data_IF_719308574926
#
_entry.id   IF_719308574926
#
_cell.length_a   1.000
_cell.length_b   1.000
_cell.length_c   1.000
_cell.angle_alpha   90.00
_cell.angle_beta   90.00
_cell.angle_gamma   90.00
#
_symmetry.space_group_name_H-M   'P 1'
#
loop_
_entity.id
_entity.type
_entity.pdbx_description
1 polymer ?
#
# COMPACT_ATOMS: atom_id res chain seq x y z
N UNK A 1 22.65 4.86 8.43
CA UNK A 1 23.16 5.36 9.66
C UNK A 1 21.47 5.69 10.11
N UNK A 2 20.87 6.40 10.00
CA UNK A 2 19.03 6.68 11.34
C UNK A 2 18.61 5.40 11.39
N UNK A 3 18.50 4.60 10.47
CA UNK A 3 17.62 3.28 11.04
C UNK A 3 18.78 2.26 11.25
N UNK A 4 19.80 2.50 11.91
CA UNK A 4 20.15 1.15 12.14
C UNK A 4 21.14 2.21 13.88
N UNK A 5 20.77 3.45 14.50
CA UNK A 5 21.46 4.38 15.19
C UNK A 5 20.21 4.87 16.18
N UNK A 6 18.81 4.89 15.94
CA UNK A 6 17.84 5.01 16.75
C UNK A 6 17.63 3.23 16.67
N UNK A 7 17.49 3.63 18.65
CA UNK A 7 16.88 2.27 19.41
C UNK A 7 15.42 2.41 19.22
N UNK A 8 14.32 1.84 18.39
CA UNK A 8 13.18 1.73 17.86
C UNK A 8 12.59 1.32 19.13
N UNK A 9 12.92 1.26 20.09
CA UNK A 9 12.50 0.47 21.06
C UNK A 9 11.66 1.16 22.49
N UNK A 10 12.37 2.18 21.97
CA UNK A 10 11.63 3.49 22.52
C UNK A 10 10.68 4.51 22.34
N UNK A 11 10.24 4.27 20.90
CA UNK A 11 9.17 4.97 20.12
C UNK A 11 7.60 4.05 20.31
N UNK A 12 6.71 4.67 20.22
CA UNK A 12 5.51 5.01 20.68
C UNK A 12 4.53 4.06 19.44
N UNK A 13 5.65 3.08 18.81
CA UNK A 13 5.16 2.81 17.32
C UNK A 13 6.04 1.38 17.49
N UNK A 14 4.56 -0.02 16.79
CA UNK A 14 4.76 -1.01 17.03
C UNK A 14 5.31 -1.26 15.46
N UNK A 15 5.28 -0.56 14.04
CA UNK A 15 5.45 -1.03 13.06
C UNK A 15 5.94 -1.78 12.76
N UNK A 16 7.89 -1.62 12.55
CA UNK A 16 8.74 -2.46 12.13
C UNK A 16 8.82 -3.78 12.76
N UNK A 17 8.26 -4.05 14.06
CA UNK A 17 8.26 -4.97 15.25
C UNK A 17 7.34 -5.96 15.33
N UNK A 18 6.19 -5.29 14.52
CA UNK A 18 5.01 -6.26 14.36
C UNK A 18 4.75 -7.03 12.92
N UNK A 19 5.76 -6.40 11.87
CA UNK A 19 6.08 -6.56 10.81
C UNK A 19 7.23 -8.22 10.82
N UNK A 20 8.16 -7.79 11.75
CA UNK A 20 9.56 -8.44 12.24
C UNK A 20 8.55 -10.03 12.71
N UNK A 21 7.74 -9.79 13.92
CA UNK A 21 7.52 -10.95 14.45
C UNK A 21 6.79 -11.96 13.86
N UNK A 22 5.42 -11.37 13.07
CA UNK A 22 4.65 -12.15 12.04
C UNK A 22 6.05 -12.21 11.34
N UNK A 23 6.73 -11.81 10.42
CA UNK A 23 7.28 -12.63 9.17
C UNK A 23 8.24 -14.24 10.73
N UNK A 24 9.07 -13.63 11.61
CA UNK A 24 9.44 -14.70 11.91
C UNK A 24 8.46 -15.57 12.46
N UNK A 25 7.39 -15.08 13.35
CA UNK A 25 6.53 -16.25 13.20
C UNK A 25 5.64 -17.45 11.73
N UNK A 26 5.57 -17.05 11.02
CA UNK A 26 5.49 -17.26 9.50
C UNK A 26 6.93 -18.10 9.21
N UNK A 27 8.24 -17.93 9.70
CA UNK A 27 8.92 -18.99 8.61
C UNK A 27 9.44 -19.72 9.77
N UNK A 28 8.69 -19.80 11.28
CA UNK A 28 8.83 -20.60 11.98
C UNK A 28 7.39 -21.82 12.10
N UNK A 29 6.59 -21.47 11.13
CA UNK A 29 5.36 -22.26 11.12
C UNK A 29 4.26 -21.94 12.38
N UNK A 30 4.87 -20.90 12.40
CA UNK A 30 3.76 -20.73 13.46
C UNK A 30 2.91 -19.13 12.86
N UNK A 31 1.59 -19.24 13.78
CA UNK A 31 0.23 -18.23 13.25
C UNK A 31 0.77 -16.69 12.86
N UNK A 32 1.10 -16.05 12.21
CA UNK A 32 1.94 -14.63 12.22
C UNK A 32 1.10 -13.39 12.53
N UNK A 33 -0.19 -13.84 12.88
CA UNK A 33 -1.32 -12.96 13.45
C UNK A 33 -1.43 -13.12 15.28
N UNK A 34 -0.58 -14.05 15.89
CA UNK A 34 -0.90 -14.24 17.52
C UNK A 34 0.25 -13.76 17.65
N UNK A 35 1.21 -13.58 17.14
CA UNK A 35 2.89 -12.86 17.13
C UNK A 35 2.65 -11.70 17.86
N UNK A 36 3.14 -11.23 18.91
CA UNK A 36 3.42 -10.06 19.78
C UNK A 36 4.35 -9.22 19.29
N UNK A 37 4.03 -7.77 18.90
CA UNK A 37 5.38 -6.90 18.70
C UNK A 37 5.88 -6.51 20.20
N UNK A 38 6.93 -5.18 20.51
CA UNK A 38 7.36 -4.82 21.35
C UNK A 38 6.58 -4.04 22.09
N UNK A 39 5.57 -3.61 22.19
CA UNK A 39 4.23 -3.06 22.48
C UNK A 39 3.30 -3.77 23.01
N UNK A 40 2.96 -5.43 22.39
CA UNK A 40 2.25 -6.03 23.19
C UNK A 40 0.90 -5.98 22.02
N UNK A 41 0.66 -5.01 20.92
CA UNK A 41 0.39 -5.20 19.69
C UNK A 41 0.22 -6.38 18.61
N UNK A 42 -0.26 -6.53 17.50
CA UNK A 42 -0.12 -7.32 16.46
C UNK A 42 0.21 -7.05 14.96
N UNK A 43 0.58 -7.72 14.03
CA UNK A 43 0.74 -7.01 12.50
C UNK A 43 -0.55 -6.94 11.86
N UNK A 44 -0.65 -6.06 11.39
CA UNK A 44 -2.02 -5.75 10.78
C UNK A 44 -1.81 -6.21 8.98
N UNK A 45 -0.68 -6.67 8.47
CA UNK A 45 -0.23 -6.56 7.08
C UNK A 45 -0.80 -7.98 6.93
N UNK A 46 -1.16 -8.15 5.33
CA UNK A 46 -1.46 -8.64 4.78
C UNK A 46 -0.42 -9.89 3.97
N UNK A 47 -0.39 -11.11 3.93
CA UNK A 47 0.19 -11.97 3.66
C UNK A 47 1.54 -11.45 2.65
N UNK A 48 0.93 -11.29 1.87
CA UNK A 48 1.85 -10.25 0.69
C UNK A 48 2.57 -9.29 0.75
N UNK A 49 2.40 -8.64 1.90
CA UNK A 49 3.48 -7.85 2.85
C UNK A 49 4.55 -8.15 3.02
N UNK A 50 3.84 -9.48 4.16
CA UNK A 50 4.90 -10.21 4.98
C UNK A 50 6.05 -11.04 3.45
N UNK A 51 5.39 -11.34 2.43
CA UNK A 51 6.22 -12.02 1.65
C UNK A 51 7.56 -11.44 0.83
N UNK A 52 7.25 -9.74 0.85
CA UNK A 52 7.48 -9.01 -0.16
C UNK A 52 9.05 -8.33 1.55
N UNK A 53 8.36 -8.35 2.28
CA UNK A 53 9.42 -8.33 3.42
C UNK A 53 10.04 -9.29 4.47
N UNK A 54 10.24 -10.49 3.75
CA UNK A 54 11.23 -11.34 3.94
C UNK A 54 12.31 -11.48 3.64
N UNK A 55 12.85 -10.39 2.40
CA UNK A 55 14.25 -10.61 2.34
C UNK A 55 14.70 -9.68 2.84
N UNK A 56 14.09 -8.83 3.30
CA UNK A 56 14.49 -7.25 3.85
C UNK A 56 14.92 -8.11 5.42
N UNK A 57 14.00 -8.92 6.28
CA UNK A 57 14.23 -9.26 7.53
C UNK A 57 15.24 -10.67 7.33
N UNK A 58 15.61 -10.85 6.51
CA UNK A 58 16.78 -11.97 6.52
C UNK A 58 18.20 -11.15 6.51
N UNK A 59 18.11 -9.75 5.80
CA UNK A 59 18.94 -8.95 5.94
C UNK A 59 19.34 -8.54 7.47
N UNK A 60 18.52 -8.73 8.14
CA UNK A 60 18.35 -7.95 9.98
C UNK A 60 17.25 -7.13 10.17
N UNK A 61 16.92 -6.85 9.13
CA UNK A 61 16.08 -5.48 9.59
C UNK A 61 14.98 -5.52 8.16
N UNK A 62 13.58 -5.25 8.86
CA UNK A 62 12.58 -5.39 7.61
C UNK A 62 12.30 -3.65 7.24
N UNK A 63 13.16 -2.73 8.16
CA UNK A 63 13.08 -0.95 7.37
C UNK A 63 13.89 -1.26 6.11
N UNK A 64 14.61 -1.98 6.06
CA UNK A 64 15.30 -2.07 4.50
C UNK A 64 14.61 -1.91 3.46
N UNK A 65 13.23 -2.40 3.50
CA UNK A 65 12.08 -1.94 2.89
C UNK A 65 12.42 -0.58 2.22
N UNK A 66 12.17 1.28 3.13
CA UNK A 66 11.76 1.78 3.29
C UNK A 66 13.36 2.61 2.15
N UNK A 67 14.28 1.85 2.91
CA UNK A 67 15.48 2.06 1.89
C UNK A 67 15.70 1.84 0.55
N UNK A 68 15.25 1.01 0.46
CA UNK A 68 14.62 0.08 -0.98
C UNK A 68 13.78 0.41 -1.99
N UNK A 69 12.50 1.29 -1.54
CA UNK A 69 11.20 1.96 -2.01
C UNK A 69 11.96 3.49 -2.85
N UNK A 70 12.88 3.99 -1.65
CA UNK A 70 13.66 4.89 -1.55
C UNK A 70 14.30 4.98 -2.85
N UNK A 71 15.34 4.41 -3.15
CA UNK A 71 16.42 4.30 -4.05
C UNK A 71 15.32 3.58 -5.27
N UNK A 72 14.46 3.13 -5.58
CA UNK A 72 13.61 2.77 -6.49
C UNK A 72 13.00 4.31 -6.97
N UNK A 73 12.62 4.87 -6.24
CA UNK A 73 12.11 6.11 -6.56
C UNK A 73 13.30 6.88 -7.15
N UNK A 74 14.71 7.26 -6.70
CA UNK A 74 15.59 7.56 -7.10
C UNK A 74 15.67 6.96 -8.57
N UNK A 75 15.77 5.96 -9.16
CA UNK A 75 16.34 5.50 -9.88
C UNK A 75 15.16 5.80 -11.07
N UNK A 76 13.86 5.41 -10.39
CA UNK A 76 12.74 6.12 -11.54
C UNK A 76 12.99 7.38 -11.95
N UNK A 77 13.08 8.41 -10.91
CA UNK A 77 13.33 9.61 -11.41
C UNK A 77 14.69 10.05 -12.14
N UNK A 78 15.84 9.27 -11.82
CA UNK A 78 16.73 9.71 -13.25
C UNK A 78 16.40 8.89 -14.70
N UNK A 79 16.19 7.21 -14.31
CA UNK A 79 15.17 7.06 -15.72
C UNK A 79 14.62 7.85 -16.64
N UNK A 80 13.29 8.36 -15.79
CA UNK A 80 12.29 8.60 -16.41
C UNK A 80 12.80 10.01 -17.37
N UNK A 81 11.50 10.39 -17.85
CA UNK A 81 11.73 12.01 -19.03
C UNK A 81 11.33 13.07 -18.73
N UNK A 82 11.31 12.57 -17.19
CA UNK A 82 10.96 14.14 -16.25
C UNK A 82 11.77 15.76 -16.59
N UNK A 83 11.78 16.25 -16.72
CA UNK A 83 12.47 17.57 -16.78
C UNK A 83 12.88 17.67 -15.20
N UNK A 84 14.86 17.88 -15.37
CA UNK A 84 15.29 17.78 -13.85
C UNK A 84 14.99 18.73 -12.56
N UNK A 85 14.42 19.69 -12.96
CA UNK A 85 13.64 20.89 -11.95
C UNK A 85 12.50 20.44 -11.11
N UNK A 86 11.86 19.70 -11.93
CA UNK A 86 10.59 18.71 -11.55
C UNK A 86 11.00 17.64 -10.49
N UNK A 87 12.45 16.49 -11.03
CA UNK A 87 13.00 16.02 -10.35
C UNK A 87 13.84 16.22 -9.18
N UNK A 88 14.04 17.30 -9.13
CA UNK A 88 14.65 17.51 -8.06
C UNK A 88 13.58 18.25 -7.00
N UNK A 89 12.54 19.05 -7.87
CA UNK A 89 11.11 19.54 -6.83
C UNK A 89 10.65 18.10 -5.90
N UNK A 90 10.97 17.10 -6.61
CA UNK A 90 10.15 15.87 -5.56
C UNK A 90 10.95 15.36 -4.71
N UNK A 91 12.32 15.41 -4.62
CA UNK A 91 13.31 14.77 -4.08
C UNK A 91 13.03 15.65 -3.23
N UNK A 92 13.23 17.37 -3.37
CA UNK A 92 13.13 18.16 -2.34
C UNK A 92 11.56 18.12 -1.28
N UNK A 93 10.60 17.90 -2.00
CA UNK A 93 9.21 17.82 -1.05
C UNK A 93 9.33 16.11 -0.28
N UNK A 94 9.83 15.24 -1.03
CA UNK A 94 10.22 14.28 -0.33
C UNK A 94 10.99 14.33 0.96
N UNK A 95 12.08 14.65 1.16
CA UNK A 95 12.91 15.14 1.94
C UNK A 95 12.75 15.95 2.93
N UNK A 96 12.20 16.96 2.74
CA UNK A 96 11.45 17.45 3.73
C UNK A 96 10.27 17.40 3.82
N UNK A 97 9.56 16.42 3.75
CA UNK A 97 7.96 15.81 4.30
C UNK A 97 9.06 14.82 5.88
N UNK A 98 7.78 15.72 6.93
CA UNK A 98 8.18 14.88 8.25
C UNK A 98 7.61 13.48 8.16
N UNK A 99 6.44 13.68 7.44
CA UNK A 99 5.91 12.23 7.01
C UNK A 99 6.74 10.98 6.82
N UNK A 100 8.09 11.48 5.76
CA UNK A 100 9.07 10.93 5.41
C UNK A 100 10.25 10.27 6.31
N UNK A 101 10.37 11.17 6.73
CA UNK A 101 10.96 11.19 8.36
C UNK A 101 10.97 9.88 9.04
N UNK A 102 9.23 10.20 9.91
CA UNK A 102 8.11 9.79 10.28
C UNK A 102 8.40 8.33 10.09
N UNK A 103 8.08 7.97 8.64
CA UNK A 103 8.29 6.42 8.03
C UNK A 103 10.04 5.83 8.31
N UNK A 104 11.07 6.38 7.80
CA UNK A 104 11.94 6.15 8.04
C UNK A 104 12.69 5.37 9.58
N UNK A 105 12.24 6.46 10.51
CA UNK A 105 12.41 6.65 11.83
C UNK A 105 11.75 5.15 12.51
N UNK A 106 10.34 5.39 12.19
CA UNK A 106 9.61 3.98 13.07
C UNK A 106 9.62 2.89 12.47
N UNK A 107 10.31 2.42 10.97
CA UNK A 107 10.47 1.75 10.52
C UNK A 107 9.26 1.09 9.32
N UNK A 108 8.21 2.36 9.32
CA UNK A 108 7.19 1.96 8.65
C UNK A 108 6.88 1.54 7.31
N UNK A 109 6.09 0.27 7.42
CA UNK A 109 5.80 0.19 5.89
C UNK A 109 4.65 0.63 4.81
N UNK A 110 3.51 1.77 5.38
CA UNK A 110 2.41 2.28 4.96
C UNK A 110 3.17 3.13 3.57
N UNK A 111 3.66 4.47 3.51
CA UNK A 111 3.85 4.75 2.77
C UNK A 111 5.25 3.93 1.50
N UNK A 112 5.75 2.96 1.96
CA UNK A 112 6.57 1.95 0.82
C UNK A 112 5.98 0.92 0.55
N UNK A 113 4.43 0.49 0.83
CA UNK A 113 3.78 -0.16 -0.17
C UNK A 113 2.94 0.22 -1.31
N UNK A 114 2.37 1.79 -0.52
CA UNK A 114 1.63 2.65 -1.71
C UNK A 114 2.68 2.54 -2.88
N UNK A 115 4.42 3.48 -2.48
CA UNK A 115 5.35 3.75 -3.93
C UNK A 115 5.36 2.21 -4.87
N UNK A 116 5.35 1.25 -3.86
CA UNK A 116 5.58 -0.18 -4.57
C UNK A 116 4.22 -0.48 -5.61
N UNK A 117 2.82 -0.30 -5.24
CA UNK A 117 2.08 -0.45 -5.65
C UNK A 117 1.57 0.84 -7.15
N UNK A 118 2.29 1.98 -6.68
CA UNK A 118 2.34 2.93 -7.83
C UNK A 118 3.11 2.47 -9.39
N UNK A 119 4.89 1.65 -8.40
CA UNK A 119 5.29 1.54 -9.71
C UNK A 119 4.99 0.34 -10.30
N UNK A 120 4.40 -0.71 -10.15
CA UNK A 120 3.82 -1.82 -10.62
C UNK A 120 2.52 -1.29 -11.80
N UNK A 121 1.73 -0.06 -10.86
CA UNK A 121 0.78 0.34 -11.91
C UNK A 121 1.08 1.33 -12.93
N UNK A 122 2.70 2.06 -12.77
CA UNK A 122 3.36 2.81 -14.09
C UNK A 122 4.30 1.63 -14.64
N UNK A 123 4.63 0.24 -14.05
CA UNK A 123 5.57 -0.16 -14.90
C UNK A 123 4.37 -1.39 -16.12
N UNK A 124 3.38 -1.21 -15.20
CA UNK A 124 2.08 -2.60 -15.98
C UNK A 124 1.90 -1.35 -17.39
N UNK A 125 1.33 -0.14 -16.61
CA UNK A 125 0.77 0.96 -17.91
C UNK A 125 1.89 1.09 -19.27
N UNK A 126 3.11 1.05 -18.59
CA UNK A 126 4.47 1.27 -19.98
C UNK A 126 4.40 0.32 -20.69
N UNK A 127 4.03 -0.99 -20.04
CA UNK A 127 4.60 -2.16 -20.48
C UNK A 127 3.54 -2.74 -22.02
N UNK A 128 1.86 -2.18 -21.44
CA UNK A 128 0.69 -2.57 -22.16
C UNK A 128 0.03 -1.32 -22.10
N UNK A 129 0.74 -0.33 -22.86
CA UNK A 129 -0.47 0.74 -22.96
C UNK A 129 -1.94 0.17 -23.90
N UNK A 130 -3.27 0.74 -23.41
CA UNK A 130 -4.14 0.04 -24.13
C UNK A 130 -5.24 -1.09 -23.69
N UNK A 131 -3.93 -2.16 -23.42
CA UNK A 131 -4.17 -3.39 -23.65
C UNK A 131 -3.50 -4.30 -22.02
N UNK A 132 -4.24 -3.59 -21.12
CA UNK A 132 -3.50 -4.08 -19.57
C UNK A 132 -3.69 -5.35 -19.51
N UNK A 133 -4.76 -6.25 -20.46
CA UNK A 133 -5.43 -7.31 -20.21
C UNK A 133 -4.13 -8.64 -20.64
N UNK A 134 -3.18 -7.75 -21.67
CA UNK A 134 -2.27 -8.56 -22.60
C UNK A 134 -1.72 -9.85 -22.44
N UNK A 135 -1.41 -9.76 -20.81
CA UNK A 135 -0.64 -10.64 -19.62
C UNK A 135 -1.37 -11.37 -18.83
N UNK A 136 -3.14 -11.44 -18.72
CA UNK A 136 -3.90 -11.46 -17.85
C UNK A 136 -3.32 -12.67 -16.63
N UNK A 137 -2.72 -13.50 -17.46
CA UNK A 137 -2.24 -14.36 -15.90
C UNK A 137 -1.42 -13.81 -15.07
N UNK A 138 -0.16 -13.77 -15.54
CA UNK A 138 0.81 -12.68 -15.06
C UNK A 138 0.09 -11.29 -14.22
N UNK A 139 -0.97 -10.77 -14.58
CA UNK A 139 -1.20 -9.48 -14.37
C UNK A 139 -2.57 -10.14 -12.78
N UNK A 140 -3.31 -10.92 -12.87
CA UNK A 140 -3.81 -11.93 -11.87
C UNK A 140 -2.97 -12.30 -10.79
N UNK A 141 -1.86 -12.87 -10.92
CA UNK A 141 -0.38 -13.49 -9.90
C UNK A 141 0.04 -12.13 -9.45
N UNK A 142 -0.16 -11.08 -9.82
CA UNK A 142 0.78 -9.82 -9.06
C UNK A 142 -0.51 -8.65 -8.65
N UNK A 143 -1.33 -8.62 -9.14
CA UNK A 143 -2.63 -8.16 -7.83
C UNK A 143 -2.89 -8.48 -7.54
N UNK A 144 -2.84 -10.17 -6.98
CA UNK A 144 -3.11 -10.75 -5.69
C UNK A 144 -1.95 -10.16 -4.77
N UNK A 145 -0.76 -10.47 -5.13
CA UNK A 145 0.16 -9.92 -4.40
C UNK A 145 -0.05 -8.79 -4.00
N UNK A 146 -0.30 -7.62 -4.70
CA UNK A 146 -0.38 -6.29 -4.20
C UNK A 146 -1.60 -6.54 -3.37
N UNK A 147 -2.65 -6.65 -3.79
CA UNK A 147 -4.04 -6.47 -2.83
C UNK A 147 -3.78 -7.21 -1.55
N UNK A 148 -3.00 -7.96 -1.57
CA UNK A 148 -2.34 -8.75 -0.08
C UNK A 148 -1.66 -8.32 0.52
N UNK A 149 -1.11 -7.13 0.29
CA UNK A 149 -0.18 -5.86 1.04
C UNK A 149 -1.18 -5.90 2.12
N UNK A 150 -2.40 -4.51 1.69
CA UNK A 150 -2.91 -3.92 2.48
C UNK A 150 -4.03 -3.67 2.02
N UNK A 151 -5.30 -3.52 2.81
CA UNK A 151 -6.88 -3.66 1.97
C UNK A 151 -6.66 -2.49 1.31
N UNK A 152 -6.06 -1.24 1.90
CA UNK A 152 -6.24 0.23 1.29
C UNK A 152 -5.94 0.17 -0.13
N UNK A 153 -4.89 -0.91 -0.67
CA UNK A 153 -4.07 -0.85 -2.02
C UNK A 153 -5.16 -0.99 -3.07
N UNK A 154 -6.64 -1.98 -2.72
CA UNK A 154 -7.49 -2.22 -3.43
C UNK A 154 -8.10 -0.75 -3.70
N UNK A 155 -7.99 0.56 -3.71
CA UNK A 155 -8.71 1.87 -4.29
C UNK A 155 -7.95 2.26 -5.30
N UNK A 156 -6.27 2.25 -5.66
CA UNK A 156 -5.45 2.96 -6.96
C UNK A 156 -5.61 1.10 -8.05
N UNK A 157 -5.61 -0.20 -7.31
CA UNK A 157 -5.79 -1.40 -8.13
C UNK A 157 -7.64 -1.04 -8.78
N UNK A 158 -8.12 -0.87 -8.02
CA UNK A 158 -9.76 -0.84 -8.64
C UNK A 158 -9.98 0.07 -9.63
N UNK A 159 -9.18 1.36 -9.61
CA UNK A 159 -9.79 2.50 -10.61
C UNK A 159 -8.09 2.25 -11.24
N UNK A 160 -7.11 1.78 -11.58
CA UNK A 160 -6.53 1.03 -12.85
C UNK A 160 -7.29 0.11 -13.65
N UNK A 161 -7.73 -1.03 -12.93
CA UNK A 161 -7.90 -2.40 -13.97
C UNK A 161 -9.85 -2.69 -14.05
N UNK A 162 -10.36 -1.85 -13.10
CA UNK A 162 -11.88 -2.12 -12.92
C UNK A 162 -12.48 -1.93 -15.12
N UNK A 163 -12.44 -0.94 -15.10
CA UNK A 163 -12.59 -0.46 -16.21
C UNK A 163 -12.46 -1.16 -17.45
N UNK A 164 -11.04 -1.49 -17.47
CA UNK A 164 -10.12 -2.06 -18.69
C UNK A 164 -10.91 -3.80 -18.67
N UNK A 165 -10.73 -4.57 -16.69
CA UNK A 165 -11.41 -5.15 -16.66
C UNK A 165 -12.99 -5.99 -17.76
N UNK A 166 -13.98 -4.78 -17.39
CA UNK A 166 -15.15 -4.67 -18.13
C UNK A 166 -15.37 -4.90 -19.36
N UNK A 167 -14.40 -4.14 -19.85
CA UNK A 167 -14.00 -4.21 -21.68
C UNK A 167 -13.43 -5.35 -21.98
N UNK A 168 -12.71 -6.22 -20.94
CA UNK A 168 -11.72 -7.28 -21.33
C UNK A 168 -12.82 -8.31 -22.43
N UNK A 169 -11.91 -8.93 -23.27
CA UNK A 169 -12.97 -10.91 -23.63
C UNK A 169 -13.38 -11.24 -22.42
N UNK A 170 -13.69 -12.22 -22.88
CA UNK A 170 -14.53 -13.15 -21.62
C UNK A 170 -13.13 -14.13 -21.58
N UNK A 171 -12.46 -14.25 -21.96
CA UNK A 171 -11.39 -15.36 -21.86
C UNK A 171 -10.03 -14.75 -21.14
N UNK A 172 -10.13 -13.34 -21.51
CA UNK A 172 -8.62 -12.73 -20.62
C UNK A 172 -9.59 -12.30 -19.47
N UNK A 173 -10.47 -12.15 -19.07
CA UNK A 173 -11.48 -12.13 -17.88
C UNK A 173 -11.22 -13.40 -16.78
N UNK A 174 -11.54 -14.90 -17.39
CA UNK A 174 -11.76 -15.81 -17.12
C UNK A 174 -10.04 -16.33 -16.75
N UNK A 175 -9.01 -15.85 -17.62
CA UNK A 175 -7.84 -15.81 -17.06
C UNK A 175 -7.45 -15.04 -15.86
N UNK A 176 -7.56 -13.82 -15.84
CA UNK A 176 -6.66 -13.16 -14.62
C UNK A 176 -7.71 -13.51 -13.54
N UNK A 177 -9.27 -13.63 -13.58
CA UNK A 177 -9.62 -13.99 -12.37
C UNK A 177 -9.27 -15.52 -11.36
N UNK A 178 -8.92 -16.14 -12.75
CA UNK A 178 -8.83 -17.45 -12.12
C UNK A 178 -6.77 -17.29 -11.30
N UNK A 179 -6.08 -17.45 -11.96
CA UNK A 179 -4.85 -16.89 -11.49
C UNK A 179 -5.17 -15.83 -10.19
N UNK A 180 -6.01 -14.99 -10.35
CA UNK A 180 -5.84 -13.79 -9.14
C UNK A 180 -5.99 -14.86 -8.14
N UNK A 181 -7.34 -15.91 -7.98
CA UNK A 181 -8.40 -16.54 -7.37
C UNK A 181 -7.00 -17.17 -6.85
N UNK A 182 -6.66 -17.85 -7.48
CA UNK A 182 -5.32 -19.38 -7.40
C UNK A 182 -4.10 -18.62 -6.54
N UNK A 183 -3.56 -17.64 -7.08
CA UNK A 183 -2.39 -16.57 -6.09
C UNK A 183 -2.87 -16.32 -4.83
N UNK A 184 -4.23 -15.84 -4.27
CA UNK A 184 -4.98 -15.55 -3.12
C UNK A 184 -4.93 -16.26 -2.63
N UNK A 185 -5.55 -17.67 -2.93
CA UNK A 185 -5.31 -19.11 -2.49
C UNK A 185 -4.10 -19.41 -1.71
N UNK A 186 -2.91 -19.76 -2.92
CA UNK A 186 -1.47 -19.79 -2.06
C UNK A 186 -1.13 -18.87 -1.41
N UNK A 187 -1.32 -18.00 -1.28
CA UNK A 187 -0.56 -17.07 -0.27
C UNK A 187 -1.46 -16.68 1.33
N UNK A 188 -3.05 -17.19 1.08
CA UNK A 188 -3.55 -17.20 2.17
C UNK A 188 -3.93 -18.50 3.30
N UNK A 189 -3.96 -19.21 2.51
CA UNK A 189 -4.40 -20.42 2.84
C UNK A 189 -3.54 -21.36 3.81
N UNK A 190 -1.82 -20.78 3.08
CA UNK A 190 -0.68 -21.59 4.03
C UNK A 190 -1.37 -21.13 5.29
N UNK A 191 -1.54 -19.53 5.79
CA UNK A 191 -0.97 -18.94 6.96
C UNK A 191 -2.39 -19.09 8.04
N UNK A 192 -3.94 -19.45 6.88
CA UNK A 192 -5.17 -20.08 7.32
C UNK A 192 -4.35 -21.27 8.14
N UNK A 193 -3.96 -22.16 7.89
CA UNK A 193 -3.57 -23.90 8.02
C UNK A 193 -2.74 -23.65 9.64
N UNK A 194 -2.01 -22.67 9.31
CA UNK A 194 -1.16 -22.31 11.05
C UNK A 194 -1.94 -21.75 11.89
N UNK A 195 -3.24 -21.40 12.12
CA UNK A 195 -4.26 -21.29 12.95
C UNK A 195 -4.10 -22.20 13.96
N UNK A 196 -4.00 -22.00 15.42
CA UNK A 196 -4.50 -23.37 16.22
C UNK A 196 -5.85 -23.96 16.40
N UNK A 197 -6.72 -22.76 15.87
CA UNK A 197 -8.23 -22.89 16.04
C UNK A 197 -9.03 -21.79 15.35
N UNK A 198 -10.17 -22.05 14.97
CA UNK A 198 -11.08 -21.16 14.34
C UNK A 198 -11.77 -19.92 15.12
N UNK A 199 -11.31 -20.29 16.43
CA UNK A 199 -11.72 -18.73 17.11
C UNK A 199 -10.58 -17.75 17.24
N UNK A 200 -9.19 -18.08 17.51
CA UNK A 200 -7.99 -17.47 17.14
C UNK A 200 -8.37 -17.17 15.42
N UNK A 201 -8.34 -17.77 14.87
CA UNK A 201 -8.67 -16.75 13.07
C UNK A 201 -9.68 -15.43 13.29
N UNK A 202 -11.16 -15.95 13.89
CA UNK A 202 -11.92 -15.08 13.80
C UNK A 202 -11.55 -13.91 14.40
N UNK A 203 -10.58 -13.92 15.60
CA UNK A 203 -10.47 -12.74 16.15
C UNK A 203 -9.17 -12.16 16.09
N UNK A 204 -7.98 -13.22 15.57
CA UNK A 204 -6.79 -12.71 15.46
C UNK A 204 -6.67 -13.14 13.78
N UNK A 205 -7.28 -11.37 12.82
CA UNK A 205 -6.51 -11.78 11.42
C UNK A 205 -6.61 -10.09 11.21
N UNK A 206 -5.47 -10.33 9.79
CA UNK A 206 -5.18 -8.44 9.90
C UNK A 206 -6.14 -7.76 9.31
N UNK A 207 -7.69 -7.92 8.76
CA UNK A 207 -8.66 -7.26 8.44
C UNK A 207 -9.49 -6.93 9.78
N UNK A 208 -9.36 -7.49 10.86
CA UNK A 208 -9.79 -6.98 12.18
C UNK A 208 -9.29 -5.79 12.68
N UNK A 209 -7.61 -6.32 12.40
CA UNK A 209 -6.94 -5.46 12.68
C UNK A 209 -7.16 -3.69 11.31
N UNK A 210 -7.02 -4.09 10.74
CA UNK A 210 -7.10 -3.05 9.54
C UNK A 210 -8.02 -1.98 9.61
N UNK A 211 -9.67 -3.13 10.29
CA UNK A 211 -11.00 -2.28 10.15
C UNK A 211 -11.39 -1.07 11.53
N UNK A 212 -10.33 -1.68 12.30
CA UNK A 212 -10.59 -1.02 13.90
C UNK A 212 -11.32 -0.09 13.92
N UNK A 213 -10.32 0.92 12.50
CA UNK A 213 -9.89 2.76 12.94
C UNK A 213 -10.92 3.25 12.09
N UNK A 214 -11.60 3.15 11.16
CA UNK A 214 -12.46 3.14 9.88
C UNK A 214 -13.88 2.26 10.07
N UNK A 215 -14.99 3.33 10.52
CA UNK A 215 -16.45 2.76 10.66
C UNK A 215 -16.62 1.68 8.51
N UNK A 216 -17.66 0.81 9.03
CA UNK A 216 -18.01 -0.46 7.50
C UNK A 216 -18.31 0.38 6.93
N UNK A 217 -19.46 0.85 7.18
CA UNK A 217 -19.61 2.15 5.82
C UNK A 217 -19.02 2.47 5.32
N UNK A 218 -18.25 3.50 5.66
CA UNK A 218 -17.03 4.38 4.81
C UNK A 218 -15.86 3.15 4.37
N UNK A 219 -15.98 2.10 4.90
CA UNK A 219 -14.90 1.07 3.95
C UNK A 219 -15.34 0.75 2.51
N UNK A 220 -17.56 0.37 3.03
CA UNK A 220 -17.53 -0.21 1.59
C UNK A 220 -18.17 1.44 0.86
N UNK A 221 -18.10 2.52 1.09
CA UNK A 221 -17.76 3.65 0.45
C UNK A 221 -16.90 4.00 -0.72
N UNK A 222 -16.19 3.62 0.41
CA UNK A 222 -14.60 3.83 -0.17
C UNK A 222 -14.19 2.75 -1.47
N UNK A 223 -14.47 1.62 -1.32
CA UNK A 223 -14.42 0.30 -2.14
C UNK A 223 -15.21 0.65 -3.02
N UNK A 224 -16.42 1.23 -3.02
CA UNK A 224 -18.06 1.21 -3.91
C UNK A 224 -17.27 2.50 -4.87
N UNK A 225 -16.74 3.25 -4.44
CA UNK A 225 -16.57 4.68 -4.84
C UNK A 225 -15.11 4.62 -6.20
N UNK A 226 -14.45 3.53 -5.31
CA UNK A 226 -13.29 2.65 -6.10
C UNK A 226 -13.71 2.57 -7.26
N UNK A 227 -13.81 1.31 -7.71
CA UNK A 227 -14.99 0.45 -8.91
C UNK A 227 -15.94 1.90 -9.75
N UNK A 228 -16.73 2.53 -9.28
CA UNK A 228 -17.43 3.56 -9.99
C UNK A 228 -16.73 4.48 -10.54
N UNK A 229 -15.86 4.93 -9.96
CA UNK A 229 -14.83 5.84 -10.62
C UNK A 229 -13.23 5.79 -11.28
N UNK A 230 -13.65 4.34 -11.61
CA UNK A 230 -13.00 3.58 -12.32
C UNK A 230 -13.11 3.80 -14.25
N UNK A 231 -14.78 4.22 -14.43
CA UNK A 231 -15.49 3.99 -15.79
C UNK A 231 -14.86 5.51 -16.31
N UNK A 232 -14.34 6.32 -15.25
CA UNK A 232 -14.38 7.97 -16.33
C UNK A 232 -12.74 8.05 -16.23
N UNK A 233 -11.60 7.14 -15.70
CA UNK A 233 -10.40 7.15 -15.60
C UNK A 233 -9.97 7.22 -16.97
N UNK A 234 -9.64 8.09 -17.93
CA UNK A 234 -8.87 7.98 -19.49
C UNK A 234 -7.76 8.02 -19.22
N UNK A 235 -6.45 8.19 -18.60
CA UNK A 235 -5.68 8.04 -18.54
C UNK A 235 -4.94 7.86 -17.06
N UNK A 236 -3.74 7.81 -16.75
CA UNK A 236 -2.72 6.78 -15.47
C UNK A 236 -2.72 7.94 -14.86
N UNK A 237 -2.86 9.60 -15.61
CA UNK A 237 -3.46 10.62 -14.55
C UNK A 237 -4.60 10.61 -13.73
N UNK A 238 -5.46 10.40 -13.86
CA UNK A 238 -6.76 10.28 -13.86
C UNK A 238 -6.91 9.00 -13.18
N UNK A 239 -6.52 8.18 -13.14
CA UNK A 239 -6.00 6.76 -12.13
C UNK A 239 -5.22 7.55 -10.78
N UNK A 240 -4.19 8.47 -10.94
CA UNK A 240 -3.45 8.51 -9.39
C UNK A 240 -4.50 9.53 -8.69
N UNK A 241 -5.04 10.61 -9.56
CA UNK A 241 -5.58 11.59 -9.24
C UNK A 241 -6.64 11.48 -8.59
N UNK A 242 -7.55 10.79 -8.87
CA UNK A 242 -9.25 9.73 -8.33
C UNK A 242 -8.59 9.22 -7.43
N UNK A 243 -7.42 8.30 -7.16
CA UNK A 243 -6.70 7.39 -6.04
C UNK A 243 -6.66 8.32 -4.90
N UNK A 244 -5.91 9.37 -5.15
CA UNK A 244 -5.68 10.36 -4.12
C UNK A 244 -7.06 10.70 -3.55
N UNK A 245 -7.91 11.58 -4.12
CA UNK A 245 -9.23 11.95 -4.05
C UNK A 245 -9.94 10.89 -3.23
N UNK A 246 -10.45 9.64 -3.73
CA UNK A 246 -11.16 8.10 -3.19
C UNK A 246 -10.33 8.54 -1.36
N UNK A 247 -8.95 8.30 -1.03
CA UNK A 247 -7.94 8.03 -0.09
C UNK A 247 -7.88 9.25 1.06
N UNK A 248 -7.81 10.45 0.18
CA UNK A 248 -7.81 11.54 0.97
C UNK A 248 -9.45 11.82 1.89
N UNK A 249 -10.51 11.50 0.91
CA UNK A 249 -11.60 11.25 1.53
C UNK A 249 -11.96 10.22 2.45
N UNK A 250 -12.05 9.88 2.34
CA UNK A 250 -11.67 8.22 3.50
C UNK A 250 -11.05 8.41 4.72
N UNK A 251 -9.42 9.12 4.57
CA UNK A 251 -8.52 9.38 5.76
C UNK A 251 -9.40 10.71 6.69
N UNK A 252 -10.12 11.63 5.60
CA UNK A 252 -10.74 12.82 6.44
C UNK A 252 -11.67 12.57 6.98
N UNK A 253 -12.97 11.78 6.33
CA UNK A 253 -13.85 11.51 7.19
C UNK A 253 -13.70 10.99 8.21
N UNK A 254 -12.65 10.12 7.85
CA UNK A 254 -12.51 9.17 9.46
C UNK A 254 -11.81 10.36 10.17
N UNK A 255 -11.07 11.12 10.08
CA UNK A 255 -10.68 11.88 11.18
C UNK A 255 -11.47 12.98 11.52
N UNK A 256 -12.23 13.31 10.72
CA UNK A 256 -13.64 14.41 11.64
C UNK A 256 -14.45 13.69 12.06
N UNK A 257 -14.69 12.20 11.52
CA UNK A 257 -15.78 11.51 13.11
C UNK A 257 -15.15 11.27 13.83
N UNK A 258 -13.46 11.11 14.35
CA UNK A 258 -12.62 10.41 15.54
C UNK A 258 -13.00 12.25 16.51
N UNK A 259 -12.27 13.01 16.01
CA UNK A 259 -12.54 14.50 16.42
C UNK A 259 -13.58 15.08 17.13
N UNK A 260 -14.90 14.64 16.22
CA UNK A 260 -16.09 14.34 16.85
C UNK A 260 -16.89 13.41 18.23
N UNK A 261 -16.27 12.56 18.09
CA UNK A 261 -16.20 11.70 18.63
C UNK A 261 -15.47 11.42 20.06
N UNK A 262 -14.29 11.93 20.05
CA UNK A 262 -13.32 11.51 21.00
C UNK A 262 -12.76 13.11 21.52
N UNK A 263 -12.86 14.01 20.37
CA UNK A 263 -12.11 15.32 20.92
C UNK A 263 -10.85 15.27 20.55
N UNK A 264 -10.01 16.36 20.30
CA UNK A 264 -8.33 17.01 19.50
C UNK A 264 -7.05 15.95 20.83
N UNK A 265 -7.66 15.69 21.77
CA UNK A 265 -6.61 15.48 22.67
C UNK A 265 -6.49 13.75 22.55
N UNK A 266 -7.53 13.29 22.32
CA UNK A 266 -7.50 11.70 22.31
C UNK A 266 -7.29 11.34 21.17
N UNK A 267 -7.92 12.27 19.65
CA UNK A 267 -8.12 11.66 18.36
C UNK A 267 -6.37 11.95 18.05
N UNK A 268 -5.80 12.90 18.54
CA UNK A 268 -4.48 12.98 18.20
C UNK A 268 -3.59 12.82 18.63
N UNK A 269 -3.03 13.40 20.15
CA UNK A 269 -2.24 12.79 21.40
C UNK A 269 -2.13 11.75 21.71
N UNK A 270 -3.56 10.91 22.43
CA UNK A 270 -3.56 9.39 22.78
C UNK A 270 -3.72 8.58 21.45
N UNK A 271 -3.65 9.14 20.30
CA UNK A 271 -3.67 8.36 18.74
C UNK A 271 -4.66 7.56 18.42
N UNK A 272 -5.90 7.58 19.00
CA UNK A 272 -7.33 7.32 18.93
C UNK A 272 -7.43 7.10 17.21
N UNK A 273 -6.59 8.42 16.26
CA UNK A 273 -6.85 8.11 14.84
C UNK A 273 -5.11 8.11 14.71
N UNK A 274 -4.84 7.16 13.61
CA UNK A 274 -2.97 7.09 13.74
C UNK A 274 -2.65 8.33 12.09
N UNK A 275 -2.50 9.76 12.62
CA UNK A 275 -1.98 10.84 11.96
C UNK A 275 -1.34 10.22 10.56
N UNK A 276 -0.55 8.99 11.00
CA UNK A 276 0.84 8.90 10.24
C UNK A 276 0.13 8.07 8.71
N UNK A 277 -1.26 7.75 8.62
CA UNK A 277 -2.10 7.17 7.45
C UNK A 277 -1.99 8.82 6.32
N UNK A 278 -2.23 9.81 7.04
CA UNK A 278 -1.91 10.92 5.88
C UNK A 278 -0.55 11.01 5.15
N UNK A 279 0.54 10.39 5.74
CA UNK A 279 1.43 9.69 4.55
C UNK A 279 1.22 9.07 3.56
N UNK A 280 0.37 8.34 3.59
CA UNK A 280 -0.17 7.27 2.03
C UNK A 280 -0.77 8.43 1.05
N UNK A 281 -0.63 9.74 1.33
CA UNK A 281 -1.07 10.44 -0.13
C UNK A 281 -0.22 11.26 -0.63
N UNK A 282 0.68 10.75 0.30
CA UNK A 282 2.16 11.92 -0.72
C UNK A 282 2.66 11.16 -1.72
N UNK A 283 2.60 9.62 -1.71
CA UNK A 283 3.19 9.28 -3.27
C UNK A 283 2.08 9.88 -4.46
N UNK A 284 0.83 10.28 -4.18
CA UNK A 284 -0.14 9.96 -5.17
C UNK A 284 -0.11 12.23 -5.64
N UNK A 285 0.72 12.81 -4.64
CA UNK A 285 0.37 13.78 -4.68
C UNK A 285 2.20 14.46 -5.41
N UNK A 286 2.61 13.63 -5.07
CA UNK A 286 4.29 13.50 -5.79
C UNK A 286 3.92 13.22 -7.28
N UNK A 287 2.83 11.97 -7.67
CA UNK A 287 2.66 11.89 -9.07
C UNK A 287 2.08 13.13 -9.46
N UNK A 288 1.20 13.19 -9.41
CA UNK A 288 0.10 14.36 -9.74
C UNK A 288 0.68 15.58 -10.28
N UNK A 289 2.00 15.86 -9.48
CA UNK A 289 2.96 16.94 -10.03
C UNK A 289 3.52 16.85 -11.47
N UNK A 290 3.86 15.25 -10.96
CA UNK A 290 4.78 15.03 -11.87
C UNK A 290 3.61 15.18 -13.69
N UNK A 291 2.52 14.69 -13.65
CA UNK A 291 1.98 14.46 -14.66
C UNK A 291 0.67 15.85 -15.62
N UNK A 292 0.46 16.79 -14.33
CA UNK A 292 -0.21 17.85 -14.64
C UNK A 292 0.53 19.02 -15.21
N UNK A 293 1.96 19.04 -15.77
CA UNK A 293 2.79 19.80 -16.25
C UNK A 293 2.38 19.52 -18.17
N UNK A 294 1.59 20.12 -18.75
CA UNK A 294 1.14 20.37 -19.71
C UNK A 294 1.96 19.96 -20.71
N UNK A 295 1.79 19.56 -21.99
CA UNK A 295 2.17 19.20 -23.87
C UNK A 295 3.43 17.83 -23.42
N UNK A 296 3.35 17.10 -22.77
CA UNK A 296 4.21 15.70 -22.55
C UNK A 296 3.32 14.23 -22.39
N UNK A 297 2.43 14.50 -22.61
CA UNK A 297 1.48 13.01 -21.52
C UNK A 297 2.19 11.97 -22.41
N UNK A 298 2.68 11.83 -23.78
CA UNK A 298 2.93 10.57 -24.60
C UNK A 298 4.51 10.12 -24.64
N UNK A 299 5.20 11.24 -23.51
CA UNK A 299 6.83 10.96 -23.83
C UNK A 299 7.31 11.13 -22.06
N UNK A 300 6.47 11.72 -21.09
CA UNK A 300 7.11 11.94 -19.55
C UNK A 300 6.97 10.49 -18.78
N UNK A 301 6.30 9.40 -19.34
CA UNK A 301 5.82 8.32 -18.44
C UNK A 301 6.65 7.05 -19.33
N UNK A 302 7.86 7.28 -19.97
CA UNK A 302 8.56 6.37 -20.58
C UNK A 302 9.84 6.70 -19.84
N UNK A 303 10.33 5.11 -18.88
CA UNK A 303 11.52 4.77 -18.44
C UNK A 303 12.38 4.47 -19.71
#
# INVERSE_FOLDING_TARGET
>A
FIMVSIDKTQLNTDRWSAMTAAIRALLNFDYPYTALDHMGGRSSNFPGLLLIGIPFYLLGNVGFLEIFTFLATLLFLVKSKIPNHRKVLILLLLLLSPAWWWEIITGSDLMSNIILVIFFILIWHQKYPGDYFRKPVLLGLLTAIFMLTRGIVIIPLAIFLFKAFVDAPPIKKFQFTSSFLTATILLVLPVILLAPDTDTLMHYNPIVLQTRHMPYWIQILTIASSFLLSFGAKDISAVFFRSFLVLSSAILVTLVISLSKYGLNESIVNSVFDISYLGMLIPFSMLSLLITGNSYEKRSIQI
#
